data_IF_202915813895
#
_entry.id   IF_202915813895
#
_cell.length_a   1.000
_cell.length_b   1.000
_cell.length_c   1.000
_cell.angle_alpha   90.00
_cell.angle_beta   90.00
_cell.angle_gamma   90.00
#
_symmetry.space_group_name_H-M   'P 1'
#
loop_
_entity.id
_entity.type
_entity.pdbx_description
1 polymer ?
#
# COMPACT_ATOMS: atom_id res chain seq x y z
N UNK A 1 17.14 16.52 -8.96
CA UNK A 1 16.51 15.87 -9.95
C UNK A 1 16.11 16.52 -11.87
N UNK A 2 16.08 18.36 -11.25
CA UNK A 2 15.60 18.57 -12.38
C UNK A 2 16.53 19.09 -13.20
N UNK A 3 17.76 19.38 -12.53
CA UNK A 3 19.31 19.61 -13.00
C UNK A 3 19.54 18.19 -13.88
N UNK A 4 19.82 17.12 -13.51
CA UNK A 4 19.38 15.68 -13.98
C UNK A 4 18.52 15.69 -14.91
N UNK A 5 17.74 15.80 -15.23
CA UNK A 5 16.98 15.89 -16.29
C UNK A 5 17.22 17.03 -17.39
N UNK A 6 17.83 18.08 -17.18
CA UNK A 6 17.95 18.92 -18.67
C UNK A 6 19.50 18.83 -18.74
N UNK A 7 20.51 18.00 -17.76
CA UNK A 7 22.05 17.76 -18.19
C UNK A 7 21.79 16.65 -18.91
N UNK A 8 20.77 15.38 -19.36
CA UNK A 8 20.75 14.41 -19.57
C UNK A 8 19.72 14.43 -20.51
N UNK A 9 19.43 16.03 -21.11
CA UNK A 9 17.92 15.71 -22.42
C UNK A 9 16.51 15.20 -21.85
N UNK A 10 16.34 14.70 -20.63
CA UNK A 10 15.15 13.44 -20.34
C UNK A 10 14.18 14.44 -20.18
N UNK A 11 12.98 14.69 -20.43
CA UNK A 11 11.68 15.06 -20.51
C UNK A 11 11.72 14.90 -19.02
N UNK A 12 11.31 15.69 -18.11
CA UNK A 12 11.08 16.48 -16.63
C UNK A 12 9.80 16.56 -16.05
N UNK A 13 8.28 15.36 -16.23
CA UNK A 13 7.29 15.61 -15.77
C UNK A 13 7.20 16.23 -14.70
N UNK A 14 7.15 17.37 -14.86
CA UNK A 14 6.41 18.75 -13.44
C UNK A 14 5.18 17.93 -12.74
N UNK A 15 4.45 17.03 -12.91
CA UNK A 15 3.62 16.78 -12.41
C UNK A 15 3.32 16.66 -10.80
N UNK A 16 2.67 17.69 -10.17
CA UNK A 16 2.99 17.08 -8.64
C UNK A 16 1.99 16.22 -8.15
N UNK A 17 3.02 15.34 -7.68
CA UNK A 17 2.24 13.91 -6.89
C UNK A 17 2.39 14.48 -5.31
N UNK A 18 0.85 14.26 -4.95
CA UNK A 18 0.91 14.28 -3.16
C UNK A 18 1.53 13.64 -2.70
N UNK A 19 2.29 14.16 -2.11
CA UNK A 19 2.93 13.54 -0.68
C UNK A 19 2.17 13.19 0.58
N UNK A 20 2.40 12.31 1.21
CA UNK A 20 1.72 12.31 2.58
C UNK A 20 1.98 12.95 3.85
N UNK A 21 1.23 13.58 4.44
CA UNK A 21 1.94 14.67 5.53
C UNK A 21 2.04 13.65 6.89
N UNK A 22 2.81 13.90 7.40
CA UNK A 22 2.73 13.38 8.75
C UNK A 22 2.33 14.16 9.95
N UNK A 23 1.60 15.39 9.39
CA UNK A 23 0.68 16.01 10.23
C UNK A 23 -0.80 15.27 9.78
N UNK A 24 -1.67 15.18 10.59
CA UNK A 24 -2.78 14.59 10.41
C UNK A 24 -3.87 15.01 11.52
N UNK A 25 -5.27 14.96 11.28
CA UNK A 25 -6.08 15.05 11.73
C UNK A 25 -7.51 13.55 11.92
N UNK A 26 -7.52 13.26 12.99
CA UNK A 26 -8.11 11.61 13.54
C UNK A 26 -7.74 10.73 12.92
N UNK A 27 -6.44 10.13 12.67
CA UNK A 27 -5.48 9.26 12.17
C UNK A 27 -5.70 8.01 13.05
N UNK A 28 -5.99 6.52 12.26
CA UNK A 28 -5.95 5.61 13.04
C UNK A 28 -4.46 4.64 12.86
N UNK A 29 -3.86 4.69 13.84
CA UNK A 29 -2.36 4.25 13.80
C UNK A 29 -2.62 2.84 15.15
N UNK A 30 -1.45 2.50 14.33
CA UNK A 30 -0.98 1.06 14.61
C UNK A 30 -0.42 1.29 15.83
N UNK A 31 -0.11 0.65 17.11
CA UNK A 31 0.58 1.22 18.32
C UNK A 31 2.19 0.98 17.78
N UNK A 32 2.69 0.17 17.10
CA UNK A 32 4.24 0.33 17.05
C UNK A 32 4.77 1.29 16.25
N UNK A 33 3.91 1.48 14.92
CA UNK A 33 4.29 2.76 14.43
C UNK A 33 3.96 4.09 15.16
N UNK A 34 3.01 4.15 15.79
CA UNK A 34 2.99 5.51 17.12
C UNK A 34 3.85 5.61 17.71
N UNK A 35 4.38 4.04 18.64
CA UNK A 35 5.50 4.75 19.26
C UNK A 35 6.44 4.90 18.41
N UNK A 36 6.54 4.39 17.07
CA UNK A 36 8.24 4.74 16.50
C UNK A 36 8.11 6.46 16.18
N UNK A 37 7.02 6.99 15.79
CA UNK A 37 6.63 8.98 15.54
C UNK A 37 7.00 8.91 16.68
N UNK A 38 6.52 8.77 17.95
CA UNK A 38 6.79 9.42 19.23
C UNK A 38 8.40 9.78 19.37
N UNK A 39 8.87 8.08 19.47
CA UNK A 39 10.20 8.43 19.00
C UNK A 39 11.66 9.39 18.47
N UNK A 40 10.77 9.53 17.11
CA UNK A 40 10.93 10.58 16.29
C UNK A 40 11.01 12.28 16.50
N UNK A 41 10.00 12.14 17.67
CA UNK A 41 10.03 13.52 18.29
C UNK A 41 8.13 14.25 17.67
N UNK A 42 7.86 13.23 16.81
CA UNK A 42 6.07 13.82 17.02
C UNK A 42 5.13 13.55 18.45
N UNK A 43 4.43 14.48 18.63
CA UNK A 43 3.64 14.81 19.46
C UNK A 43 1.68 14.39 19.16
N UNK A 44 1.59 14.27 20.01
CA UNK A 44 0.03 13.48 20.12
C UNK A 44 -0.62 14.60 20.52
N UNK A 45 -1.60 15.54 19.79
CA UNK A 45 -2.30 16.76 20.11
C UNK A 45 -3.24 16.56 21.05
N UNK A 46 -3.72 15.76 20.56
CA UNK A 46 -5.14 15.24 20.81
C UNK A 46 -5.52 13.57 20.83
N UNK A 47 -6.11 12.96 21.85
CA UNK A 47 -6.55 11.19 21.99
C UNK A 47 -7.88 11.46 21.56
N UNK A 48 -8.31 10.53 20.88
CA UNK A 48 -9.67 10.30 20.75
C UNK A 48 -10.45 8.95 20.74
N UNK A 49 -9.59 7.77 20.92
CA UNK A 49 -9.84 6.99 21.19
C UNK A 49 -9.15 5.69 21.29
N UNK A 50 -8.71 4.56 22.27
CA UNK A 50 -8.13 3.29 21.93
C UNK A 50 -9.27 2.19 21.42
N UNK A 51 -8.26 1.02 20.73
CA UNK A 51 -9.02 0.04 20.63
C UNK A 51 -7.93 -1.03 21.08
N UNK A 52 -8.40 -1.89 21.97
CA UNK A 52 -7.82 -2.78 23.14
C UNK A 52 -8.21 -4.46 22.49
N UNK A 53 -7.01 -5.15 21.74
CA UNK A 53 -7.55 -6.18 21.41
C UNK A 53 -6.84 -7.64 21.94
N UNK A 54 -6.92 -8.81 21.74
CA UNK A 54 -6.29 -9.97 22.42
C UNK A 54 -5.44 -10.12 21.20
N UNK A 55 -4.57 -10.34 20.89
CA UNK A 55 -3.03 -10.80 19.72
C UNK A 55 -3.82 -12.89 19.47
N UNK A 56 -3.67 -12.79 18.49
CA UNK A 56 -3.95 -13.90 18.13
C UNK A 56 -2.69 -14.59 16.58
N UNK A 57 -2.97 -15.39 16.35
CA UNK A 57 -1.85 -15.89 15.32
C UNK A 57 -2.78 -16.78 14.41
N UNK A 58 -4.03 -16.24 14.20
CA UNK A 58 -4.70 -16.84 13.02
C UNK A 58 -4.68 -17.10 11.66
N UNK A 59 -3.38 -16.19 11.17
CA UNK A 59 -2.88 -16.78 9.52
C UNK A 59 -1.50 -17.22 9.89
N UNK A 60 -0.61 -18.01 10.93
CA UNK A 60 0.17 -17.89 11.02
C UNK A 60 0.64 -19.24 9.76
N UNK A 61 0.13 -20.05 10.00
CA UNK A 61 0.28 -21.62 8.96
C UNK A 61 0.17 -20.29 7.46
N UNK A 62 -1.10 -20.21 7.27
CA UNK A 62 -1.13 -19.69 6.09
C UNK A 62 0.57 -18.54 5.34
N UNK A 63 0.57 -17.69 7.07
CA UNK A 63 1.75 -16.74 6.34
C UNK A 63 3.30 -17.66 5.83
N UNK A 64 3.02 -18.41 6.84
CA UNK A 64 4.36 -19.36 6.71
C UNK A 64 4.44 -19.73 5.73
N UNK A 65 3.51 -20.93 4.92
CA UNK A 65 3.08 -21.56 3.61
C UNK A 65 3.73 -20.56 2.86
N UNK A 66 3.06 -19.56 2.23
CA UNK A 66 3.08 -18.85 1.46
C UNK A 66 4.99 -17.93 1.48
N UNK A 67 5.53 -17.76 2.58
CA UNK A 67 7.06 -17.52 3.04
C UNK A 67 7.92 -18.27 2.69
N UNK A 68 7.66 -20.13 2.82
CA UNK A 68 8.04 -21.06 2.62
C UNK A 68 8.52 -21.50 1.25
N UNK A 69 7.01 -21.13 0.32
CA UNK A 69 7.25 -21.43 -1.09
C UNK A 69 7.52 -20.57 -1.95
N UNK A 70 7.70 -19.01 -1.46
CA UNK A 70 8.81 -17.87 -2.36
C UNK A 70 10.01 -18.25 -1.73
N UNK A 71 10.61 -18.64 -0.61
CA UNK A 71 11.79 -18.44 -0.89
C UNK A 71 12.35 -20.06 -1.35
N UNK A 72 11.77 -20.69 -1.50
CA UNK A 72 12.24 -22.74 -2.67
C UNK A 72 12.29 -21.55 -3.96
N UNK A 73 11.16 -20.60 -4.43
CA UNK A 73 11.40 -19.95 -5.64
C UNK A 73 12.43 -19.44 -5.92
N UNK A 74 12.89 -18.62 -4.72
CA UNK A 74 14.08 -17.75 -4.65
C UNK A 74 16.08 -18.45 -5.01
N UNK A 75 16.08 -19.83 -4.60
CA UNK A 75 16.67 -20.90 -4.72
C UNK A 75 16.99 -22.19 -6.20
N UNK A 76 15.74 -22.26 -6.23
CA UNK A 76 15.86 -23.39 -7.41
C UNK A 76 14.56 -22.27 -8.41
N UNK A 77 14.97 -22.21 -9.19
CA UNK A 77 14.06 -21.66 -10.68
C UNK A 77 12.65 -23.08 -10.95
N UNK A 78 12.60 -23.77 -10.47
CA UNK A 78 11.88 -24.89 -10.90
C UNK A 78 10.26 -25.05 -10.17
N UNK A 79 10.68 -24.23 -9.10
CA UNK A 79 9.58 -23.54 -7.96
C UNK A 79 9.29 -21.97 -8.44
N UNK A 80 9.62 -21.57 -9.20
CA UNK A 80 9.65 -19.95 -9.58
C UNK A 80 7.50 -19.94 -9.47
N UNK A 81 7.23 -20.54 -10.22
CA UNK A 81 5.34 -20.68 -11.14
C UNK A 81 5.02 -20.29 -9.68
N UNK A 82 5.34 -21.11 -8.92
CA UNK A 82 4.62 -21.71 -7.13
C UNK A 82 5.24 -20.45 -6.50
N UNK A 83 6.12 -19.75 -6.71
CA UNK A 83 6.62 -19.21 -5.72
C UNK A 83 5.66 -17.64 -6.27
N UNK A 84 5.58 -17.21 -7.36
CA UNK A 84 4.67 -16.36 -7.77
C UNK A 84 3.18 -16.47 -7.65
N UNK A 85 2.93 -17.71 -8.04
CA UNK A 85 1.09 -18.13 -7.61
C UNK A 85 1.07 -17.78 -6.07
N UNK A 86 1.84 -18.23 -5.15
CA UNK A 86 1.52 -18.00 -3.37
C UNK A 86 1.95 -16.54 -3.41
N UNK A 87 2.91 -15.64 -3.84
CA UNK A 87 2.67 -14.15 -3.41
C UNK A 87 1.67 -13.61 -3.94
N UNK A 88 0.86 -13.99 -4.90
CA UNK A 88 -0.48 -13.66 -5.30
C UNK A 88 -1.40 -14.14 -4.44
N UNK A 89 -1.51 -15.31 -4.39
CA UNK A 89 -2.44 -15.08 -2.61
C UNK A 89 -1.70 -14.00 -1.80
N UNK A 90 -0.79 -14.15 -0.83
CA UNK A 90 -0.50 -13.31 0.12
C UNK A 90 -1.13 -12.01 0.03
N UNK A 91 -0.93 -11.64 -1.59
CA UNK A 91 -1.19 -10.26 -1.74
C UNK A 91 -2.95 -9.88 -1.71
N UNK A 92 -3.66 -11.18 -2.50
CA UNK A 92 -5.16 -11.14 -2.72
C UNK A 92 -5.06 -11.29 -1.21
N UNK A 93 -4.87 -12.14 -0.41
CA UNK A 93 -5.69 -12.31 1.15
C UNK A 93 -5.81 -10.87 1.50
N UNK A 94 -4.42 -9.89 1.94
CA UNK A 94 -4.12 -8.79 2.51
C UNK A 94 -4.99 -7.70 1.53
N UNK A 95 -5.40 -7.78 0.60
CA UNK A 95 -6.21 -7.02 -0.48
C UNK A 95 -7.28 -6.72 -0.22
N UNK A 96 -8.11 -8.08 -0.07
CA UNK A 96 -9.55 -8.70 0.71
C UNK A 96 -9.59 -7.89 1.86
N UNK A 97 -8.85 -7.78 2.79
CA UNK A 97 -9.03 -6.94 3.97
C UNK A 97 -9.62 -5.86 3.96
N UNK A 98 -8.88 -5.19 2.84
CA UNK A 98 -9.14 -3.56 2.94
C UNK A 98 -9.48 -3.05 1.81
N UNK A 99 -10.45 -4.31 0.96
CA UNK A 99 -11.29 -3.79 -0.15
C UNK A 99 -12.56 -2.49 0.71
N UNK A 100 -12.62 -1.78 -0.46
CA UNK A 100 -13.39 -0.80 -0.14
C UNK A 100 -14.81 -1.30 -0.91
N UNK A 101 -15.87 -1.30 -0.20
CA UNK A 101 -17.10 -2.40 -0.25
C UNK A 101 -17.83 -0.81 -1.13
N UNK A 102 -17.76 0.08 -1.05
CA UNK A 102 -18.68 1.02 -1.18
C UNK A 102 -18.49 1.23 -2.56
N UNK A 103 -17.13 0.74 -3.61
CA UNK A 103 -17.13 0.82 -4.56
C UNK A 103 -17.37 -0.14 -5.49
N UNK A 104 -18.31 -1.13 -4.83
CA UNK A 104 -19.43 -2.15 -5.13
C UNK A 104 -20.56 -1.72 -6.07
N UNK A 105 -20.69 -2.06 -7.27
CA UNK A 105 -22.01 -1.68 -7.83
C UNK A 105 -23.08 -2.98 -8.16
N UNK A 106 -24.37 -2.47 -8.57
CA UNK A 106 -25.36 -3.75 -8.86
C UNK A 106 -25.53 -3.43 -10.28
N UNK A 107 -24.99 -4.61 -11.07
CA UNK A 107 -25.65 -4.65 -12.78
C UNK A 107 -26.75 -5.47 -12.93
N UNK A 108 -27.64 -4.66 -13.88
CA UNK A 108 -28.75 -5.26 -14.32
C UNK A 108 -29.39 -4.96 -15.74
N UNK A 109 -29.22 -5.64 -16.32
CA UNK A 109 -29.71 -6.20 -17.50
C UNK A 109 -31.22 -6.17 -17.61
N UNK A 110 -31.61 -5.12 -18.85
CA UNK A 110 -33.06 -5.02 -19.09
C UNK A 110 -33.67 -4.14 -20.29
N UNK A 111 -35.24 -4.62 -20.68
CA UNK A 111 -35.71 -3.35 -22.06
C UNK A 111 -36.00 -2.44 -21.09
N UNK A 112 -36.55 -1.43 -22.14
CA UNK A 112 -36.55 0.15 -21.91
C UNK A 112 -37.75 0.17 -20.75
N UNK A 113 -39.09 -0.88 -20.71
CA UNK A 113 -39.76 -0.77 -19.87
C UNK A 113 -39.47 -1.48 -18.29
N UNK A 114 -38.50 -1.93 -18.21
CA UNK A 114 -37.71 -2.72 -16.79
C UNK A 114 -37.04 -1.55 -16.05
N UNK A 115 -36.52 -1.07 -16.51
CA UNK A 115 -34.41 -0.62 -16.35
C UNK A 115 -35.68 0.80 -16.32
N UNK A 116 -36.50 1.40 -16.46
CA UNK A 116 -37.34 2.62 -16.10
C UNK A 116 -37.09 3.20 -15.02
N UNK A 117 -37.57 2.33 -13.71
CA UNK A 117 -37.97 2.00 -12.19
C UNK A 117 -36.36 2.42 -11.81
N UNK A 118 -35.06 2.08 -12.24
CA UNK A 118 -33.95 1.99 -12.13
C UNK A 118 -33.12 3.19 -12.43
N UNK A 119 -33.52 3.65 -13.67
CA UNK A 119 -33.03 5.13 -13.96
C UNK A 119 -33.74 6.00 -12.81
N UNK A 120 -34.71 5.88 -12.41
CA UNK A 120 -35.33 6.97 -11.50
C UNK A 120 -35.15 6.54 -10.03
N UNK A 121 -34.34 5.60 -9.97
CA UNK A 121 -33.67 5.68 -8.43
C UNK A 121 -32.55 5.90 -8.05
N UNK A 122 -32.65 6.75 -6.74
CA UNK A 122 -31.99 7.81 -6.06
C UNK A 122 -30.13 7.02 -6.10
N UNK A 123 -29.67 5.15 -6.36
CA UNK A 123 -28.83 4.18 -6.73
C UNK A 123 -28.24 4.46 -8.34
N UNK A 124 -29.26 5.12 -8.76
CA UNK A 124 -28.83 4.81 -10.43
C UNK A 124 -26.98 6.09 -10.67
N UNK A 125 -26.51 4.93 -11.38
CA UNK A 125 -24.90 5.39 -11.44
C UNK A 125 -25.00 5.78 -12.85
N UNK A 126 -25.31 4.59 -13.87
CA UNK A 126 -25.02 4.45 -15.47
C UNK A 126 -26.08 3.99 -16.36
N UNK A 127 -25.63 3.80 -17.48
CA UNK A 127 -26.92 3.47 -18.40
C UNK A 127 -25.83 3.56 -19.86
N UNK A 128 -25.79 1.82 -20.22
CA UNK A 128 -25.05 1.89 -21.51
C UNK A 128 -26.10 0.80 -22.21
N UNK A 129 -26.74 1.12 -23.16
CA UNK A 129 -27.18 0.60 -24.32
C UNK A 129 -26.21 -0.18 -25.02
N UNK A 130 -26.53 -1.59 -24.83
CA UNK A 130 -25.85 -3.20 -25.57
C UNK A 130 -25.98 -3.24 -27.05
N UNK A 131 -27.03 -3.46 -27.48
CA UNK A 131 -27.74 -3.76 -28.36
C UNK A 131 -29.50 -3.74 -28.69
N UNK A 132 -29.99 -3.39 -29.71
CA UNK A 132 -31.08 -3.29 -30.00
C UNK A 132 -31.68 -2.65 -28.88
N UNK A 133 -32.98 -2.75 -28.50
CA UNK A 133 -33.72 -2.54 -26.53
C UNK A 133 -33.39 -3.00 -25.79
N UNK A 134 -32.01 -3.55 -25.32
CA UNK A 134 -31.22 -4.10 -24.53
C UNK A 134 -30.11 -3.13 -24.19
N UNK A 135 -30.28 -2.93 -22.96
CA UNK A 135 -29.97 -2.09 -21.72
C UNK A 135 -29.01 -2.69 -20.45
N UNK A 136 -27.54 -2.20 -20.56
CA UNK A 136 -26.94 -2.31 -18.64
C UNK A 136 -27.50 -1.00 -18.13
N UNK A 137 -28.00 -1.04 -17.24
CA UNK A 137 -27.96 -0.52 -15.43
C UNK A 137 -27.13 -0.49 -14.73
N UNK A 138 -26.20 0.23 -13.97
CA UNK A 138 -25.38 0.61 -13.16
C UNK A 138 -25.62 0.98 -11.78
N UNK A 139 -25.66 0.27 -10.75
CA UNK A 139 -26.39 1.46 -9.69
C UNK A 139 -25.65 0.92 -8.68
N UNK A 140 -25.86 2.04 -7.43
CA UNK A 140 -25.19 1.80 -6.22
C UNK A 140 -25.55 0.70 -5.10
N UNK A 141 -24.67 0.19 -4.27
CA UNK A 141 -25.46 -0.92 -3.71
C UNK A 141 -26.33 -0.05 -2.66
N UNK A 142 -27.87 -1.08 -2.49
CA UNK A 142 -28.52 0.17 -1.28
C UNK A 142 -27.99 -0.32 0.22
N UNK A 143 -27.17 -1.45 0.33
CA UNK A 143 -26.72 -1.61 1.63
C UNK A 143 -25.45 -2.39 1.88
N UNK A 144 -24.81 -1.67 2.44
CA UNK A 144 -22.80 -2.49 2.26
C UNK A 144 -23.03 -3.03 3.59
N UNK A 145 -22.47 -4.05 3.82
CA UNK A 145 -22.24 -4.70 5.09
C UNK A 145 -20.73 -4.67 4.99
N UNK A 146 -20.34 -4.07 6.21
CA UNK A 146 -18.70 -3.86 6.34
C UNK A 146 -18.24 -4.98 7.48
N UNK A 147 -18.35 -5.93 6.89
CA UNK A 147 -17.65 -7.52 7.72
C UNK A 147 -16.31 -7.79 7.21
N UNK A 148 -15.41 -7.02 6.43
CA UNK A 148 -14.19 -7.03 5.97
C UNK A 148 -13.39 -6.72 7.73
N UNK A 149 -12.22 -7.45 7.97
CA UNK A 149 -11.55 -7.44 8.98
C UNK A 149 -10.21 -6.46 8.54
N UNK A 150 -10.85 -5.46 9.16
CA UNK A 150 -10.03 -4.06 8.10
C UNK A 150 -8.76 -3.64 9.35
N UNK A 151 -8.73 -4.04 10.56
CA UNK A 151 -7.96 -4.20 11.72
C UNK A 151 -6.32 -5.06 11.02
N UNK A 152 -6.66 -6.23 10.28
CA UNK A 152 -5.48 -6.50 10.17
C UNK A 152 -4.93 -6.15 8.78
N UNK A 153 -5.41 -5.61 7.58
CA UNK A 153 -5.08 -4.61 6.55
C UNK A 153 -4.32 -3.77 7.08
N UNK A 154 -4.75 -3.19 8.11
CA UNK A 154 -4.41 -1.38 8.85
C UNK A 154 -3.39 -1.73 9.37
N UNK A 155 -3.14 -3.06 10.05
CA UNK A 155 -1.98 -3.56 11.16
C UNK A 155 -0.52 -3.62 10.01
N UNK A 156 -0.84 -4.57 8.67
CA UNK A 156 0.26 -4.80 7.96
C UNK A 156 0.56 -3.63 7.35
N UNK A 157 -0.27 -2.33 6.54
CA UNK A 157 0.12 -1.43 6.10
C UNK A 157 1.23 -0.77 6.67
N UNK A 158 1.14 -0.73 8.12
CA UNK A 158 1.33 -0.01 9.12
C UNK A 158 2.54 -0.27 9.60
N UNK A 159 3.24 -1.67 9.80
CA UNK A 159 4.12 -2.30 9.85
C UNK A 159 4.81 -2.56 8.87
N UNK A 160 4.27 -2.37 7.42
CA UNK A 160 5.04 -2.32 5.59
C UNK A 160 5.60 -1.20 6.22
N UNK A 161 5.02 0.43 6.36
CA UNK A 161 5.26 1.56 6.39
C UNK A 161 6.67 1.82 7.33
N UNK A 162 6.37 1.29 8.88
CA UNK A 162 7.45 1.31 9.85
C UNK A 162 8.71 0.45 9.71
N UNK A 163 8.69 -0.62 8.82
CA UNK A 163 9.96 -1.29 8.30
C UNK A 163 10.66 -0.11 7.61
N UNK A 164 10.10 0.61 6.37
CA UNK A 164 10.30 1.08 5.47
C UNK A 164 10.92 2.86 6.22
N UNK A 165 10.48 3.00 7.15
CA UNK A 165 11.09 4.59 7.67
C UNK A 165 12.12 3.78 8.69
N UNK A 166 12.18 2.69 9.32
CA UNK A 166 13.46 1.99 10.37
C UNK A 166 14.52 2.12 9.26
N UNK A 167 14.30 1.50 7.91
CA UNK A 167 15.16 1.08 7.08
C UNK A 167 15.85 2.79 7.13
N UNK A 168 14.95 3.33 6.48
CA UNK A 168 15.79 4.83 5.99
C UNK A 168 16.43 5.88 6.95
N UNK A 169 16.05 5.81 8.30
CA UNK A 169 16.20 6.41 9.25
C UNK A 169 17.26 5.87 10.40
N UNK A 170 17.17 4.38 10.56
CA UNK A 170 18.18 3.70 11.62
C UNK A 170 19.30 3.15 10.76
N UNK A 171 18.95 3.16 9.26
CA UNK A 171 20.41 2.22 8.75
C UNK A 171 20.83 3.26 7.65
N UNK A 172 19.57 4.03 6.61
CA UNK A 172 20.78 4.87 5.40
C UNK A 172 20.78 6.15 5.81
N UNK A 173 20.10 6.87 6.79
CA UNK A 173 20.67 7.90 7.08
C UNK A 173 21.30 7.80 8.49
N UNK A 174 21.36 6.77 9.48
CA UNK A 174 22.61 6.60 10.21
C UNK A 174 23.89 6.60 9.15
N UNK A 175 23.90 5.60 8.45
CA UNK A 175 25.72 4.78 7.85
C UNK A 175 25.85 5.60 6.73
N UNK A 176 25.23 6.26 6.15
CA UNK A 176 25.67 7.24 4.98
C UNK A 176 25.69 8.19 4.91
N UNK A 177 25.99 9.40 4.75
CA UNK A 177 25.93 10.77 4.73
C UNK A 177 24.67 11.06 3.56
N UNK A 178 24.20 11.98 3.71
CA UNK A 178 22.78 13.04 3.58
C UNK A 178 23.24 13.10 1.81
N UNK A 179 24.66 13.71 1.59
CA UNK A 179 25.58 14.66 0.90
C UNK A 179 25.80 13.24 -0.30
N UNK A 180 26.19 11.76 -0.29
CA UNK A 180 25.90 10.68 -0.68
C UNK A 180 24.49 9.74 -1.87
N UNK A 181 23.54 10.30 -0.89
CA UNK A 181 22.02 9.63 -1.02
C UNK A 181 21.26 10.34 -1.75
N UNK A 182 20.42 9.91 -2.54
CA UNK A 182 18.95 10.80 -3.04
C UNK A 182 17.79 9.48 -2.69
N UNK A 183 16.42 9.75 -1.89
CA UNK A 183 15.35 8.53 -1.97
C UNK A 183 14.80 9.48 -3.17
N UNK A 184 14.53 8.36 -4.37
CA UNK A 184 13.81 9.14 -5.55
C UNK A 184 12.65 8.67 -5.67
N UNK A 185 12.38 7.78 -4.87
CA UNK A 185 10.70 6.96 -5.10
C UNK A 185 10.84 6.16 -3.49
N UNK A 186 9.52 5.65 -3.53
CA UNK A 186 9.32 4.76 -2.63
C UNK A 186 8.24 4.09 -2.65
N UNK A 187 7.75 2.93 -2.94
CA UNK A 187 6.36 2.03 -3.53
C UNK A 187 6.34 1.12 -2.01
N UNK A 188 5.55 1.30 -1.62
CA UNK A 188 5.15 -0.04 -0.60
C UNK A 188 6.09 -0.61 0.48
N UNK A 189 6.57 -1.47 -0.09
CA UNK A 189 7.95 -2.66 0.77
C UNK A 189 9.46 -1.99 -0.23
N UNK A 190 9.18 -1.22 -0.82
CA UNK A 190 10.50 -0.85 -1.86
C UNK A 190 11.18 0.90 -1.79
N UNK A 191 12.41 0.59 -1.56
CA UNK A 191 13.15 2.06 -1.86
C UNK A 191 13.78 2.66 -2.93
N UNK A 192 14.00 3.72 -3.71
CA UNK A 192 14.35 4.07 -5.08
C UNK A 192 15.62 4.85 -4.63
N UNK A 193 16.94 4.34 -4.17
CA UNK A 193 18.05 5.32 -4.05
C UNK A 193 18.69 5.68 -4.87
N UNK A 194 19.07 7.11 -5.12
CA UNK A 194 20.82 7.35 -5.89
C UNK A 194 21.79 7.27 -5.04
N UNK A 195 22.89 7.04 -5.66
CA UNK A 195 24.05 7.16 -4.62
C UNK A 195 25.08 7.60 -5.36
N UNK A 196 26.15 8.33 -4.53
CA UNK A 196 27.37 8.95 -5.02
C UNK A 196 28.34 8.16 -5.79
N UNK A 197 28.19 6.77 -5.13
CA UNK A 197 29.22 5.54 -5.70
C UNK A 197 28.27 4.79 -6.06
N UNK A 198 29.29 3.49 -6.89
CA UNK A 198 28.67 2.34 -7.54
C UNK A 198 28.79 1.26 -6.38
N UNK A 199 29.32 1.20 -4.98
CA UNK A 199 28.88 0.37 -3.98
C UNK A 199 28.68 1.04 -2.69
N UNK A 200 27.84 0.72 -2.06
CA UNK A 200 27.33 1.02 -0.80
C UNK A 200 28.29 1.13 0.25
N UNK A 201 29.10 -0.15 0.20
CA UNK A 201 30.22 -0.56 1.00
C UNK A 201 31.61 0.81 1.42
N UNK A 202 31.50 1.83 -0.32
CA UNK A 202 32.09 2.83 -0.60
C UNK A 202 31.52 4.34 0.84
N UNK A 203 30.28 4.05 0.87
CA UNK A 203 29.64 4.95 1.32
C UNK A 203 29.30 5.14 2.70
N UNK A 204 29.83 3.63 3.47
CA UNK A 204 29.41 3.71 4.92
C UNK A 204 30.37 4.65 5.77
N UNK A 205 30.12 5.15 6.26
CA UNK A 205 30.65 6.40 7.76
C UNK A 205 32.07 5.76 7.94
N UNK A 206 33.44 6.10 7.88
CA UNK A 206 34.60 4.98 8.52
C UNK A 206 34.18 5.12 9.99
N UNK A 207 33.57 5.91 10.94
CA UNK A 207 33.26 5.55 12.60
C UNK A 207 32.32 4.87 12.55
N UNK A 208 31.73 4.03 11.65
CA UNK A 208 30.63 2.89 12.07
C UNK A 208 31.23 1.75 11.30
N UNK A 209 32.24 1.47 10.74
CA UNK A 209 32.51 0.37 10.19
C UNK A 209 33.17 -0.83 11.03
N UNK A 210 33.13 -0.10 12.38
CA UNK A 210 33.63 -0.83 13.88
C UNK A 210 32.24 -1.49 14.26
N UNK A 211 31.48 -2.10 13.65
CA UNK A 211 30.37 -3.20 14.73
C UNK A 211 30.43 -4.45 14.30
#
# INVERSE_FOLDING_TARGET
MQNYHNENNIPFNKGKKLIGSYFGKEILLYTPLLKWYLQQGLKITKFHCAIKYTPEKSFQEFADEVSDARRAGDIDKAYELIAETMKLFGNSAYGKTVTNKEKFVSTTYGNEDNISKKINSPHFKDLEQLYGQKYEVISTKREIRMDLPLQIGVAVYHLAKLRMLDFYYNFIDKYIDRSDFELLEMDTDSNYFAFSEDSIEKLIKPETRKG
#
